data_IF_791816835618
#
_entry.id   IF_791816835618
#
_cell.length_a   1.000
_cell.length_b   1.000
_cell.length_c   1.000
_cell.angle_alpha   90.00
_cell.angle_beta   90.00
_cell.angle_gamma   90.00
#
_symmetry.space_group_name_H-M   'P 1'
#
loop_
_entity.id
_entity.type
_entity.pdbx_description
1 polymer ?
#
# COMPACT_ATOMS: atom_id res chain seq x y z
N UNK A 1 14.48 -2.57 -12.79
CA UNK A 1 15.03 -2.72 -11.71
C UNK A 1 14.61 -3.41 -10.90
N UNK A 2 13.13 -3.19 -10.32
CA UNK A 2 12.44 -3.95 -9.71
C UNK A 2 12.43 -5.13 -10.73
N UNK A 3 12.03 -5.31 -11.91
CA UNK A 3 12.52 -6.94 -12.63
C UNK A 3 13.14 -7.91 -12.20
N UNK A 4 14.37 -6.99 -11.28
CA UNK A 4 15.08 -8.34 -10.14
C UNK A 4 14.91 -8.61 -9.35
N UNK A 5 14.24 -8.04 -8.12
CA UNK A 5 13.23 -8.54 -7.06
C UNK A 5 12.26 -9.46 -7.43
N UNK A 6 11.41 -8.83 -8.59
CA UNK A 6 10.43 -10.05 -9.21
C UNK A 6 11.17 -10.90 -9.90
N UNK A 7 12.39 -11.06 -9.97
CA UNK A 7 13.08 -12.49 -10.33
C UNK A 7 13.88 -13.52 -9.69
N UNK A 8 13.02 -13.18 -8.12
CA UNK A 8 13.94 -13.65 -7.14
C UNK A 8 15.07 -13.37 -7.31
N UNK A 9 15.51 -12.51 -7.77
CA UNK A 9 17.41 -12.52 -7.29
C UNK A 9 17.81 -11.81 -6.54
N UNK A 10 18.26 -11.77 -5.22
CA UNK A 10 18.89 -11.33 -4.25
C UNK A 10 19.47 -9.60 -4.38
N UNK A 11 18.60 -8.72 -3.86
CA UNK A 11 18.67 -7.14 -3.91
C UNK A 11 19.50 -6.85 -2.65
N UNK A 12 19.93 -6.37 -2.15
CA UNK A 12 20.28 -5.32 -1.12
C UNK A 12 19.38 -5.11 0.22
N UNK A 13 18.97 -5.44 0.71
CA UNK A 13 17.67 -4.76 1.96
C UNK A 13 17.83 -3.28 2.11
N UNK A 14 18.57 -2.46 2.10
CA UNK A 14 19.34 -0.96 2.40
C UNK A 14 18.52 0.02 1.32
N UNK A 15 18.89 -0.94 -0.23
CA UNK A 15 18.37 -0.22 -1.38
C UNK A 15 16.81 -1.04 -1.66
N UNK A 16 16.11 -1.56 -1.21
CA UNK A 16 15.00 -2.39 -1.10
C UNK A 16 13.73 -1.18 -0.10
N UNK A 17 14.26 -0.91 0.58
CA UNK A 17 14.07 -0.26 1.98
C UNK A 17 14.39 1.52 1.52
N UNK A 18 15.03 1.94 0.63
CA UNK A 18 15.07 3.42 -0.20
C UNK A 18 14.59 3.75 -0.94
N UNK A 19 14.20 2.71 -1.94
CA UNK A 19 13.32 2.52 -2.90
C UNK A 19 11.46 2.63 -2.64
N UNK A 20 11.20 2.09 -1.15
CA UNK A 20 10.33 1.86 -0.68
C UNK A 20 9.87 3.17 -0.23
N UNK A 21 10.33 4.11 0.17
CA UNK A 21 10.70 4.99 0.48
C UNK A 21 10.61 6.31 -0.20
N UNK A 22 11.33 6.08 -1.10
CA UNK A 22 10.80 6.94 -2.56
C UNK A 22 9.47 6.72 -2.98
N UNK A 23 9.00 5.78 -2.96
CA UNK A 23 7.46 5.66 -3.29
C UNK A 23 6.25 5.60 -2.52
N UNK A 24 6.57 6.67 -1.25
CA UNK A 24 5.96 6.47 0.10
C UNK A 24 5.21 4.82 0.81
N UNK A 25 6.04 4.05 0.52
CA UNK A 25 5.93 2.89 1.13
C UNK A 25 6.06 2.54 2.14
N UNK A 26 6.04 1.78 3.46
CA UNK A 26 6.40 1.41 4.30
C UNK A 26 5.86 -0.17 4.46
N UNK A 27 7.16 -0.32 4.65
CA UNK A 27 7.12 -2.35 5.57
C UNK A 27 6.92 -2.15 6.84
N UNK A 28 5.86 -3.24 7.24
CA UNK A 28 5.18 -3.74 7.92
C UNK A 28 5.61 -5.41 8.57
N UNK A 29 5.74 -5.54 9.34
CA UNK A 29 6.58 -6.68 10.29
C UNK A 29 5.25 -6.81 11.15
N UNK A 30 4.91 -8.54 11.37
CA UNK A 30 3.38 -8.56 12.46
C UNK A 30 3.85 -10.28 12.28
N UNK A 31 3.35 -10.22 13.85
CA UNK A 31 3.23 -11.93 13.79
C UNK A 31 1.58 -12.53 12.94
N UNK A 32 2.55 -13.59 12.57
CA UNK A 32 1.26 -14.59 11.54
C UNK A 32 0.17 -14.50 12.25
N UNK A 33 -0.11 -14.56 13.47
CA UNK A 33 -1.45 -14.81 14.03
C UNK A 33 -2.24 -13.22 13.57
N UNK A 34 -1.59 -12.37 13.32
CA UNK A 34 -2.39 -10.94 13.52
C UNK A 34 -2.38 -10.41 11.60
N UNK A 35 -2.07 -11.61 11.29
CA UNK A 35 -2.39 -11.27 9.55
C UNK A 35 -4.15 -11.10 9.26
N UNK A 36 -4.65 -11.89 9.69
CA UNK A 36 -5.83 -11.55 9.50
C UNK A 36 -6.66 -10.73 10.03
N UNK A 37 -6.73 -9.59 10.75
CA UNK A 37 -6.90 -8.97 11.30
C UNK A 37 -6.17 -7.53 10.61
N UNK A 38 -5.08 -7.61 10.03
CA UNK A 38 -4.13 -6.62 9.50
C UNK A 38 -5.36 -6.50 7.85
N UNK A 39 -5.47 -7.57 7.14
CA UNK A 39 -6.08 -7.30 5.81
C UNK A 39 -7.56 -6.71 5.96
N UNK A 40 -7.97 -7.06 7.24
CA UNK A 40 -9.36 -6.37 7.50
C UNK A 40 -9.37 -4.88 8.07
N UNK A 41 -8.12 -4.64 8.13
CA UNK A 41 -7.92 -2.94 8.77
C UNK A 41 -7.34 -2.36 7.08
N UNK A 42 -6.73 -3.18 6.35
CA UNK A 42 -6.61 -2.20 5.00
C UNK A 42 -7.28 -2.26 4.27
N UNK A 43 -8.68 -3.57 4.01
CA UNK A 43 -9.89 -3.52 3.50
C UNK A 43 -10.39 -2.25 3.78
N UNK A 44 -10.90 -2.14 5.17
CA UNK A 44 -11.19 -0.65 5.57
C UNK A 44 -10.90 0.60 5.27
N UNK A 45 -9.58 0.48 5.48
CA UNK A 45 -9.22 1.85 4.80
C UNK A 45 -9.31 1.90 3.65
N UNK A 46 -8.95 1.46 3.05
CA UNK A 46 -9.20 1.59 1.48
C UNK A 46 -10.64 1.88 1.22
N UNK A 47 -11.91 1.44 1.91
CA UNK A 47 -13.00 1.65 1.69
C UNK A 47 -13.48 3.47 1.98
N UNK A 48 -12.37 3.34 3.51
CA UNK A 48 -12.48 4.72 3.45
C UNK A 48 -11.87 6.24 2.57
N UNK A 49 -10.86 5.68 2.39
CA UNK A 49 -9.97 6.37 1.11
C UNK A 49 -10.52 6.84 -0.05
N UNK A 50 -11.35 5.80 -0.63
CA UNK A 50 -12.75 5.83 -1.33
C UNK A 50 -14.09 6.37 -1.52
N UNK A 51 -14.05 6.50 0.00
CA UNK A 51 -15.73 6.98 0.16
C UNK A 51 -15.36 8.78 0.02
N UNK A 52 -13.71 8.82 0.94
CA UNK A 52 -13.68 10.55 0.80
C UNK A 52 -13.34 11.26 -0.34
N UNK A 53 -12.83 10.39 -1.85
CA UNK A 53 -12.80 10.88 -2.86
C UNK A 53 -14.66 10.29 -3.51
N UNK A 54 -15.44 10.36 -3.53
CA UNK A 54 -16.45 10.15 -3.98
C UNK A 54 -17.93 10.94 -3.42
N UNK A 55 -17.19 12.05 -2.92
CA UNK A 55 -17.88 13.59 -2.90
C UNK A 55 -17.62 14.72 -2.99
N UNK A 56 -17.33 14.44 -4.53
CA UNK A 56 -17.07 15.96 -5.49
C UNK A 56 -17.55 15.72 -6.75
N UNK A 57 -18.60 15.23 -7.05
CA UNK A 57 -19.01 15.21 -8.76
C UNK A 57 -20.35 14.75 -8.56
N UNK A 58 -21.17 15.55 -7.91
CA UNK A 58 -22.41 16.57 -8.43
C UNK A 58 -22.78 17.94 -7.94
N UNK A 59 -23.67 18.44 -9.14
CA UNK A 59 -23.56 20.05 -8.69
C UNK A 59 -22.68 20.50 -9.92
N UNK A 60 -23.15 20.57 -11.04
CA UNK A 60 -23.21 21.98 -11.80
C UNK A 60 -23.94 21.39 -13.34
N UNK A 61 -25.11 21.11 -13.14
CA UNK A 61 -25.78 21.19 -14.49
C UNK A 61 -27.21 22.37 -14.34
N UNK A 62 -26.66 23.53 -14.81
CA UNK A 62 -27.72 24.56 -15.31
C UNK A 62 -27.85 24.48 -16.88
#
# INVERSE_FOLDING_TARGET
MLSKLENGKGVNFERVLRVMDGLGLAMLVVYKEHVPWLEQVAAHAVKIGRGCCQGKHTWLEE
#
